data_IF_361730819902
#
_entry.id   IF_361730819902
#
_cell.length_a   1.000
_cell.length_b   1.000
_cell.length_c   1.000
_cell.angle_alpha   90.00
_cell.angle_beta   90.00
_cell.angle_gamma   90.00
#
_symmetry.space_group_name_H-M   'P 1'
#
loop_
_entity.id
_entity.type
_entity.pdbx_description
1 polymer ?
#
# COMPACT_ATOMS: atom_id res chain seq x y z
N UNK A 1 23.85 18.62 5.98
CA UNK A 1 23.74 19.71 4.59
C UNK A 1 23.76 21.45 5.11
N UNK A 2 23.85 22.29 4.20
CA UNK A 2 24.01 23.75 4.45
C UNK A 2 22.66 24.41 5.20
N UNK A 3 21.61 23.74 4.87
CA UNK A 3 20.12 24.08 5.47
C UNK A 3 19.81 23.49 6.66
N UNK A 4 20.17 22.25 7.06
CA UNK A 4 20.46 21.68 8.33
C UNK A 4 21.11 22.39 9.37
N UNK A 5 22.22 22.44 8.89
CA UNK A 5 23.30 23.37 9.53
C UNK A 5 22.55 24.62 10.40
N UNK A 6 22.14 25.09 9.53
CA UNK A 6 21.32 26.66 9.76
C UNK A 6 20.38 26.20 11.06
N UNK A 7 19.43 25.20 10.23
CA UNK A 7 18.65 25.01 11.73
C UNK A 7 18.47 24.42 12.28
N UNK A 8 19.64 23.95 12.52
CA UNK A 8 20.32 23.21 14.11
C UNK A 8 20.24 24.21 14.95
N UNK A 9 20.58 24.99 14.90
CA UNK A 9 20.73 26.61 15.97
C UNK A 9 19.40 26.82 16.53
N UNK A 10 18.29 26.49 16.12
CA UNK A 10 16.97 26.37 16.55
C UNK A 10 16.65 25.52 17.66
N UNK A 11 16.29 25.80 18.53
CA UNK A 11 15.64 24.62 19.40
C UNK A 11 14.78 23.69 19.04
N UNK A 12 14.75 22.43 19.34
CA UNK A 12 14.01 21.13 18.80
C UNK A 12 13.81 20.87 17.60
N UNK A 13 14.88 21.48 16.87
CA UNK A 13 14.89 21.05 15.32
C UNK A 13 15.54 19.12 15.19
N UNK A 14 14.85 18.51 14.51
CA UNK A 14 14.45 17.30 14.10
C UNK A 14 15.18 17.13 13.01
N UNK A 15 15.03 17.10 11.86
CA UNK A 15 15.71 16.79 10.39
C UNK A 15 15.31 17.92 9.55
N UNK A 16 15.72 17.89 8.63
CA UNK A 16 15.24 17.98 6.88
C UNK A 16 14.95 17.07 6.07
N UNK A 17 14.36 17.83 5.18
CA UNK A 17 13.87 16.51 4.03
C UNK A 17 13.76 17.99 2.79
N UNK A 18 14.31 17.03 1.35
CA UNK A 18 14.57 18.14 0.22
C UNK A 18 14.10 17.34 -0.67
N UNK A 19 12.97 17.65 -1.79
CA UNK A 19 12.70 17.06 -2.69
C UNK A 19 14.01 16.75 -4.02
N UNK A 20 13.42 16.30 -4.94
CA UNK A 20 13.88 15.78 -6.29
C UNK A 20 13.29 17.76 -6.72
N UNK A 21 14.97 17.87 -7.18
CA UNK A 21 14.46 19.31 -8.18
C UNK A 21 13.65 19.57 -9.46
N UNK A 22 12.99 20.53 -9.59
CA UNK A 22 11.87 20.90 -10.72
C UNK A 22 12.56 21.04 -12.04
N UNK A 23 12.33 20.52 -13.03
CA UNK A 23 13.42 21.11 -14.35
C UNK A 23 12.73 22.39 -14.47
N UNK A 24 11.26 22.13 -15.00
CA UNK A 24 10.31 23.45 -14.91
C UNK A 24 10.24 24.73 -13.98
N UNK A 25 11.41 24.55 -13.20
CA UNK A 25 11.22 25.91 -12.14
C UNK A 25 13.01 25.77 -11.89
N UNK A 26 14.04 25.68 -12.92
CA UNK A 26 15.29 25.85 -13.06
C UNK A 26 15.91 25.10 -11.79
N UNK A 27 15.56 23.74 -11.70
CA UNK A 27 16.44 22.60 -10.63
C UNK A 27 16.22 23.55 -8.99
N UNK A 28 15.07 24.08 -8.85
CA UNK A 28 14.75 24.81 -7.58
C UNK A 28 14.20 23.20 -6.79
N UNK A 29 14.81 23.15 -5.59
CA UNK A 29 14.27 21.74 -4.59
C UNK A 29 13.27 22.48 -3.34
N UNK A 30 12.24 22.00 -3.09
CA UNK A 30 11.44 21.90 -2.06
C UNK A 30 11.98 21.47 -1.03
N UNK A 31 12.16 22.21 0.26
CA UNK A 31 12.65 21.76 1.70
C UNK A 31 11.40 21.84 2.51
N UNK A 32 11.28 20.33 3.38
CA UNK A 32 10.87 20.64 4.93
C UNK A 32 11.59 20.54 5.72
N UNK A 33 11.57 21.72 7.32
CA UNK A 33 12.35 21.40 7.56
C UNK A 33 11.52 21.41 9.32
N UNK A 34 11.45 19.94 10.07
CA UNK A 34 10.57 19.41 10.64
C UNK A 34 11.27 20.01 12.35
N UNK A 35 10.37 20.52 13.02
CA UNK A 35 10.83 20.64 14.54
C UNK A 35 10.05 20.15 15.69
N UNK A 36 10.05 20.23 16.61
CA UNK A 36 9.45 19.64 18.05
C UNK A 36 8.03 20.54 18.10
N UNK A 37 6.97 19.63 18.65
CA UNK A 37 6.01 20.28 18.36
C UNK A 37 5.99 21.60 19.78
N UNK A 38 6.67 21.67 20.65
CA UNK A 38 6.42 22.96 21.88
C UNK A 38 7.17 23.90 21.35
N UNK A 39 7.87 23.82 20.29
CA UNK A 39 8.23 25.54 19.40
C UNK A 39 7.46 26.17 19.13
N UNK A 40 7.62 27.44 19.29
CA UNK A 40 6.86 28.94 18.52
C UNK A 40 7.54 28.28 16.76
N UNK A 41 6.95 27.61 16.18
CA UNK A 41 6.92 27.80 14.55
C UNK A 41 7.34 28.98 13.82
N UNK A 42 5.89 30.03 14.52
CA UNK A 42 5.76 30.93 13.72
C UNK A 42 7.01 32.08 13.86
N UNK A 43 7.77 32.19 15.13
CA UNK A 43 8.85 32.70 15.31
C UNK A 43 9.91 32.21 14.36
N UNK A 44 10.22 30.98 14.68
CA UNK A 44 11.48 30.81 13.82
C UNK A 44 11.18 30.73 12.43
N UNK A 45 10.05 30.55 12.10
CA UNK A 45 9.32 30.94 10.28
C UNK A 45 10.07 32.53 10.38
N UNK A 46 9.84 33.28 11.11
CA UNK A 46 9.80 34.83 10.74
C UNK A 46 11.38 34.67 11.10
N UNK A 47 12.05 34.22 11.63
CA UNK A 47 13.44 34.51 11.77
C UNK A 47 14.36 33.45 10.50
N UNK A 48 13.88 32.73 10.00
CA UNK A 48 14.61 32.01 9.18
C UNK A 48 14.43 33.07 7.31
N UNK A 49 13.13 33.90 7.54
CA UNK A 49 13.02 34.71 6.34
C UNK A 49 14.03 35.81 6.25
N UNK A 50 14.98 36.15 7.51
CA UNK A 50 15.63 37.28 7.82
C UNK A 50 17.10 36.49 7.12
N UNK A 51 17.15 35.21 6.44
CA UNK A 51 18.71 34.67 6.51
C UNK A 51 18.30 34.33 5.24
N UNK A 52 19.54 34.59 4.37
CA UNK A 52 20.17 34.37 2.86
C UNK A 52 20.93 32.99 3.09
N UNK A 53 21.02 31.98 1.70
CA UNK A 53 22.03 31.03 2.05
C UNK A 53 22.06 31.10 0.50
N UNK A 54 23.88 31.55 0.35
CA UNK A 54 24.57 31.92 -1.30
C UNK A 54 23.91 32.51 -1.92
N UNK A 55 23.16 33.81 -1.44
CA UNK A 55 22.52 34.39 -2.13
C UNK A 55 21.06 34.24 -2.72
N UNK A 56 20.43 32.86 -2.03
CA UNK A 56 18.93 32.72 -2.20
C UNK A 56 18.10 32.80 -0.97
N UNK A 57 17.34 33.63 -1.20
CA UNK A 57 16.28 33.44 -0.25
C UNK A 57 15.48 32.68 -0.03
N UNK A 58 14.94 31.61 1.57
CA UNK A 58 14.70 30.68 1.41
C UNK A 58 12.95 30.56 1.49
N UNK A 59 11.84 31.92 1.59
CA UNK A 59 11.05 31.95 1.23
C UNK A 59 10.09 30.91 2.13
N UNK A 60 10.73 30.69 3.76
CA UNK A 60 9.77 29.77 4.45
C UNK A 60 8.25 30.52 4.71
N UNK A 61 7.77 29.06 4.93
CA UNK A 61 6.20 29.11 5.27
C UNK A 61 6.03 27.84 6.65
N UNK A 62 5.02 28.46 6.84
CA UNK A 62 4.52 27.39 8.43
C UNK A 62 3.28 26.56 7.50
N UNK A 63 3.82 24.98 7.56
CA UNK A 63 3.30 24.09 7.01
C UNK A 63 1.82 23.91 7.98
N UNK A 64 1.04 24.07 7.31
CA UNK A 64 -0.17 23.14 7.99
C UNK A 64 -0.25 21.76 8.19
N UNK A 65 -0.86 21.56 9.24
CA UNK A 65 -1.18 19.63 9.25
C UNK A 65 -1.69 19.08 8.07
N UNK A 66 -1.75 18.02 8.58
CA UNK A 66 -2.92 17.05 7.18
C UNK A 66 -4.32 16.62 8.06
N UNK A 67 -5.31 17.38 7.50
CA UNK A 67 -6.28 17.47 8.11
C UNK A 67 -7.58 15.66 7.57
N UNK A 68 -7.37 15.30 6.14
CA UNK A 68 -7.55 14.41 5.84
C UNK A 68 -6.79 13.13 5.60
N UNK A 69 -6.22 12.89 6.51
CA UNK A 69 -5.23 11.76 6.42
C UNK A 69 -5.41 10.17 5.69
N UNK A 70 -6.98 9.94 5.82
CA UNK A 70 -7.71 8.89 5.26
C UNK A 70 -8.36 9.01 4.29
N UNK A 71 -8.27 8.71 2.92
CA UNK A 71 -9.35 9.56 1.61
C UNK A 71 -10.15 7.68 1.25
N UNK A 72 -11.26 7.95 0.82
CA UNK A 72 -12.01 6.76 0.63
C UNK A 72 -11.76 6.78 -0.53
N UNK A 73 -11.36 5.57 -1.86
CA UNK A 73 -12.03 5.24 -2.94
C UNK A 73 -13.39 4.58 -3.03
N UNK A 74 -13.22 4.05 -4.60
CA UNK A 74 -14.65 3.67 -5.17
C UNK A 74 -14.76 1.80 -4.18
N UNK A 75 -15.90 2.26 -3.57
CA UNK A 75 -16.71 1.07 -2.68
C UNK A 75 -16.50 -0.28 -3.06
N UNK A 76 -16.67 -0.21 -4.80
CA UNK A 76 -16.29 -1.64 -5.41
C UNK A 76 -15.09 -2.34 -5.07
N UNK A 77 -14.21 -1.50 -4.12
CA UNK A 77 -12.67 -2.04 -3.80
C UNK A 77 -13.50 -3.38 -2.70
N UNK A 78 -14.39 -3.21 -1.90
CA UNK A 78 -14.71 -4.01 -0.80
C UNK A 78 -15.59 -5.60 -1.72
N UNK A 79 -15.60 -5.64 -2.98
CA UNK A 79 -15.73 -7.13 -3.69
C UNK A 79 -15.40 -7.98 -3.68
N UNK A 80 -15.98 -9.11 -3.46
CA UNK A 80 -15.67 -10.57 -3.00
C UNK A 80 -13.95 -10.87 -3.84
N UNK A 81 -14.44 -10.97 -5.14
CA UNK A 81 -13.70 -11.00 -6.28
C UNK A 81 -12.53 -10.12 -6.67
N UNK A 82 -12.46 -8.61 -6.06
CA UNK A 82 -12.37 -7.49 -6.42
C UNK A 82 -11.04 -7.58 -5.03
N UNK A 83 -10.85 -8.27 -3.92
CA UNK A 83 -10.32 -8.67 -2.68
C UNK A 83 -9.47 -9.68 -3.01
N UNK A 84 -10.19 -10.68 -3.74
CA UNK A 84 -9.29 -11.90 -4.28
C UNK A 84 -7.89 -11.30 -5.27
N UNK A 85 -8.43 -10.29 -5.98
CA UNK A 85 -7.58 -10.01 -7.20
C UNK A 85 -6.42 -9.04 -6.50
N UNK A 86 -6.78 -8.34 -5.49
CA UNK A 86 -6.22 -7.44 -4.73
C UNK A 86 -5.24 -8.13 -3.85
N UNK A 87 -5.49 -9.36 -3.18
CA UNK A 87 -4.65 -10.53 -2.99
C UNK A 87 -3.64 -10.56 -3.68
N UNK A 88 -3.66 -11.64 -4.44
CA UNK A 88 -3.08 -11.48 -5.74
C UNK A 88 -1.81 -10.68 -5.84
N UNK A 89 -2.59 -9.38 -6.30
CA UNK A 89 -1.59 -8.44 -6.76
C UNK A 89 -0.96 -7.67 -5.52
N UNK A 90 -1.22 -6.99 -4.25
CA UNK A 90 -0.47 -7.10 -3.39
C UNK A 90 0.81 -7.89 -2.83
N UNK A 91 0.34 -9.42 -2.67
CA UNK A 91 1.46 -10.38 -2.43
C UNK A 91 2.58 -9.97 -3.75
N UNK A 92 2.48 -10.24 -4.77
CA UNK A 92 3.16 -10.14 -5.71
C UNK A 92 3.82 -8.51 -5.69
N UNK A 93 3.54 -7.39 -5.41
CA UNK A 93 4.54 -6.30 -5.43
C UNK A 93 5.50 -6.23 -3.73
N UNK A 94 4.43 -6.90 -2.61
CA UNK A 94 4.98 -6.95 -1.33
C UNK A 94 6.23 -7.94 -1.56
N UNK A 95 6.43 -9.00 -2.64
CA UNK A 95 7.44 -9.90 -2.70
C UNK A 95 8.84 -8.87 -3.57
N UNK A 96 8.18 -8.52 -4.72
CA UNK A 96 9.23 -7.65 -5.47
C UNK A 96 9.57 -7.03 -4.88
N UNK A 97 9.58 -5.73 -4.31
CA UNK A 97 9.72 -4.85 -3.03
C UNK A 97 10.79 -4.85 -2.25
N UNK A 98 10.33 -6.03 -1.40
CA UNK A 98 10.72 -7.44 0.02
C UNK A 98 12.65 -7.69 -0.84
N UNK A 99 11.94 -8.46 -2.00
CA UNK A 99 13.76 -8.89 -2.56
C UNK A 99 14.62 -7.36 -3.07
N UNK A 100 13.92 -6.65 -3.67
CA UNK A 100 14.34 -5.28 -4.23
C UNK A 100 15.22 -4.13 -2.82
N UNK A 101 14.83 -4.50 -1.81
CA UNK A 101 15.42 -3.89 -0.36
C UNK A 101 15.87 -4.89 0.12
N UNK A 102 16.21 -6.43 -0.34
CA UNK A 102 16.97 -7.49 0.56
C UNK A 102 16.49 -7.25 1.99
N UNK A 103 15.16 -7.11 2.08
CA UNK A 103 14.80 -7.19 3.88
C UNK A 103 14.86 -8.43 4.58
N UNK A 104 14.34 -10.13 3.63
CA UNK A 104 14.56 -11.23 4.18
C UNK A 104 15.52 -11.77 3.43
N UNK A 105 16.63 -11.58 3.19
CA UNK A 105 17.70 -11.89 2.65
C UNK A 105 18.82 -12.13 4.36
N UNK A 106 18.69 -13.34 4.66
CA UNK A 106 19.29 -13.76 6.21
C UNK A 106 20.82 -13.68 5.72
N UNK A 107 21.12 -12.71 6.16
CA UNK A 107 22.71 -12.71 6.49
C UNK A 107 22.93 -13.30 7.75
N UNK A 108 23.56 -14.61 7.19
CA UNK A 108 24.12 -15.49 8.83
C UNK A 108 24.99 -14.67 9.15
N UNK A 109 24.86 -13.95 9.97
CA UNK A 109 25.98 -12.94 10.82
C UNK A 109 26.03 -13.95 12.21
N UNK A 110 26.81 -15.03 12.12
CA UNK A 110 26.88 -15.89 13.46
C UNK A 110 27.06 -17.65 13.47
N UNK A 111 26.91 -18.08 12.06
CA UNK A 111 27.10 -19.48 11.84
C UNK A 111 28.78 -19.82 11.92
N UNK A 112 28.73 -20.50 12.91
CA UNK A 112 29.73 -21.65 12.91
C UNK A 112 30.46 -22.16 11.74
N UNK A 113 31.61 -22.72 10.67
CA UNK A 113 31.61 -22.94 9.76
C UNK A 113 31.38 -25.15 9.77
N UNK A 114 31.03 -25.34 10.78
CA UNK A 114 31.30 -26.73 10.88
C UNK A 114 29.94 -27.96 11.10
N UNK A 115 28.67 -27.14 11.08
CA UNK A 115 27.58 -28.07 11.22
C UNK A 115 26.15 -28.09 10.71
N UNK A 116 27.14 -27.71 9.51
CA UNK A 116 25.76 -28.00 8.28
C UNK A 116 25.46 -29.12 8.11
N UNK A 117 25.24 -29.73 8.74
CA UNK A 117 24.33 -31.74 8.79
C UNK A 117 23.25 -31.65 9.74
N UNK A 118 22.22 -31.65 9.08
CA UNK A 118 21.10 -32.03 10.46
C UNK A 118 20.54 -30.46 10.89
N UNK A 119 19.16 -30.06 10.23
CA UNK A 119 18.18 -29.50 10.88
C UNK A 119 17.41 -29.26 9.01
N UNK A 120 16.59 -30.60 9.11
CA UNK A 120 15.41 -30.72 7.90
C UNK A 120 14.34 -29.62 8.32
N UNK A 121 14.22 -29.02 7.81
CA UNK A 121 13.20 -27.77 7.66
C UNK A 121 12.55 -27.86 6.42
N UNK A 122 11.08 -28.83 6.08
CA UNK A 122 10.89 -28.63 4.55
C UNK A 122 11.11 -27.07 4.33
N UNK A 123 11.36 -27.08 2.59
CA UNK A 123 11.34 -25.65 2.08
C UNK A 123 9.92 -25.20 1.66
N UNK A 124 9.99 -23.59 1.91
CA UNK A 124 8.62 -22.79 2.45
C UNK A 124 7.42 -23.78 0.86
N UNK A 125 6.51 -23.86 1.18
CA UNK A 125 5.84 -24.44 0.56
C UNK A 125 5.64 -23.91 -0.96
N UNK A 126 5.49 -24.51 -2.12
CA UNK A 126 5.58 -23.97 -3.40
C UNK A 126 4.04 -23.81 -3.60
N UNK A 127 3.58 -22.23 -3.57
CA UNK A 127 2.30 -22.39 -4.65
C UNK A 127 2.71 -20.36 -4.91
N UNK A 128 2.56 -19.79 -5.62
CA UNK A 128 2.60 -19.23 -6.83
C UNK A 128 4.01 -18.63 -6.79
N UNK A 129 4.62 -19.71 -6.89
CA UNK A 129 6.33 -19.67 -7.12
C UNK A 129 7.09 -18.76 -6.77
N UNK A 130 6.79 -18.15 -5.43
CA UNK A 130 7.03 -17.03 -4.59
C UNK A 130 7.78 -17.52 -3.28
N UNK A 131 8.76 -18.00 -3.49
CA UNK A 131 9.38 -18.66 -2.54
C UNK A 131 9.75 -16.76 -1.42
N UNK A 132 9.28 -16.84 0.09
CA UNK A 132 9.66 -15.78 0.75
C UNK A 132 9.52 -16.04 1.98
N UNK A 133 10.41 -15.38 2.49
CA UNK A 133 10.54 -15.74 4.31
C UNK A 133 9.93 -14.57 4.84
N UNK A 134 9.03 -13.56 4.24
CA UNK A 134 8.15 -12.67 4.79
C UNK A 134 6.96 -13.46 5.40
N UNK A 135 6.53 -13.79 6.62
CA UNK A 135 5.23 -14.55 7.18
C UNK A 135 4.10 -13.77 6.97
N UNK A 136 4.13 -12.80 6.15
CA UNK A 136 2.72 -12.19 5.98
C UNK A 136 1.94 -13.21 4.50
N UNK A 137 3.30 -13.92 3.59
CA UNK A 137 3.49 -14.60 2.55
C UNK A 137 3.47 -15.82 2.43
N UNK A 138 3.15 -16.34 3.83
CA UNK A 138 2.90 -17.53 4.26
C UNK A 138 1.78 -18.62 3.81
N UNK A 139 1.45 -19.32 2.99
CA UNK A 139 0.12 -19.91 3.09
C UNK A 139 -0.76 -18.82 1.81
N UNK A 140 -0.64 -18.07 1.25
CA UNK A 140 -1.03 -16.87 0.92
C UNK A 140 -1.75 -17.31 -0.67
N UNK A 141 -1.56 -18.32 -1.16
CA UNK A 141 -2.25 -19.30 -2.12
C UNK A 141 -3.67 -19.83 -1.49
N UNK A 142 -3.59 -20.25 -0.24
CA UNK A 142 -4.71 -20.93 -0.03
C UNK A 142 -5.99 -19.84 -0.21
N UNK A 143 -5.98 -18.67 0.11
CA UNK A 143 -6.99 -17.39 0.13
C UNK A 143 -6.95 -17.28 -1.37
N UNK A 144 -6.48 -17.77 -2.47
CA UNK A 144 -6.39 -17.43 -4.16
C UNK A 144 -7.13 -18.29 -5.01
N UNK A 145 -7.69 -19.83 -3.67
CA UNK A 145 -7.77 -20.68 -4.86
C UNK A 145 -9.85 -20.57 -4.36
N UNK A 146 -10.62 -20.50 -5.13
CA UNK A 146 -11.73 -20.88 -5.18
C UNK A 146 -11.99 -22.21 -4.68
N UNK A 147 -12.22 -22.11 -3.17
CA UNK A 147 -12.92 -23.61 -3.03
C UNK A 147 -14.64 -23.47 -3.81
N UNK A 148 -14.56 -23.53 -4.68
CA UNK A 148 -15.74 -23.51 -5.58
C UNK A 148 -16.51 -25.29 -5.20
N UNK A 149 -17.03 -25.27 -4.73
CA UNK A 149 -18.46 -26.80 -4.56
C UNK A 149 -18.90 -27.32 -5.92
N UNK A 150 -17.86 -26.86 -6.79
CA UNK A 150 -18.03 -27.54 -8.59
C UNK A 150 -18.70 -28.84 -8.52
N UNK A 151 -18.32 -29.56 -7.69
CA UNK A 151 -19.41 -31.28 -7.36
C UNK A 151 -20.69 -30.46 -7.27
N UNK A 152 -20.85 -30.07 -5.89
CA UNK A 152 -22.25 -29.56 -5.45
C UNK A 152 -23.14 -28.88 -6.65
N UNK A 153 -22.57 -27.97 -7.42
CA UNK A 153 -23.22 -27.30 -8.66
C UNK A 153 -23.64 -28.28 -9.74
N UNK A 154 -23.00 -29.34 -10.04
CA UNK A 154 -23.05 -30.37 -10.91
C UNK A 154 -24.36 -30.90 -10.30
N UNK A 155 -24.16 -31.67 -8.89
CA UNK A 155 -25.31 -32.59 -8.26
C UNK A 155 -26.33 -31.63 -8.30
N UNK A 156 -26.29 -30.54 -8.10
CA UNK A 156 -27.63 -29.77 -7.75
C UNK A 156 -28.48 -29.37 -9.23
N UNK A 157 -27.89 -29.75 -10.18
CA UNK A 157 -28.42 -29.48 -11.27
C UNK A 157 -28.60 -27.83 -12.19
N UNK A 158 -27.24 -27.64 -12.70
CA UNK A 158 -27.00 -26.11 -13.22
C UNK A 158 -27.95 -25.53 -14.07
N UNK A 159 -28.52 -24.07 -13.53
CA UNK A 159 -29.32 -23.03 -14.04
C UNK A 159 -30.55 -23.62 -15.00
N UNK A 160 -31.36 -24.74 -15.45
CA UNK A 160 -32.45 -25.20 -15.96
C UNK A 160 -33.84 -25.15 -14.97
N UNK A 161 -33.59 -25.87 -13.61
CA UNK A 161 -34.56 -25.83 -12.98
C UNK A 161 -34.94 -24.62 -11.76
N UNK A 162 -33.83 -23.42 -12.18
CA UNK A 162 -34.35 -22.23 -11.27
C UNK A 162 -35.35 -21.44 -12.17
N UNK A 163 -35.21 -21.63 -13.31
CA UNK A 163 -36.09 -20.85 -14.28
C UNK A 163 -37.98 -20.69 -14.20
N UNK A 164 -37.96 -22.00 -13.73
CA UNK A 164 -39.77 -22.39 -13.18
C UNK A 164 -40.24 -21.78 -11.85
N UNK A 165 -39.34 -21.43 -10.82
CA UNK A 165 -39.97 -20.98 -9.82
C UNK A 165 -39.09 -20.03 -9.30
N UNK A 166 -38.76 -19.07 -10.03
CA UNK A 166 -38.85 -17.45 -10.29
C UNK A 166 -39.31 -16.08 -9.68
N UNK A 167 -41.11 -16.77 -10.14
CA UNK A 167 -42.48 -15.45 -10.14
C UNK A 167 -42.83 -15.82 -8.08
N UNK A 168 -42.21 -16.15 -7.40
CA UNK A 168 -43.12 -15.95 -6.24
C UNK A 168 -41.68 -15.63 -5.04
N UNK A 169 -40.97 -14.57 -4.82
CA UNK A 169 -40.53 -14.09 -3.94
C UNK A 169 -40.34 -12.38 -3.46
N UNK A 170 -40.70 -12.40 -2.77
CA UNK A 170 -41.44 -11.19 -1.94
C UNK A 170 -40.69 -9.39 -1.86
N UNK A 171 -41.01 -8.72 -2.98
CA UNK A 171 -40.42 -7.30 -2.95
C UNK A 171 -40.01 -6.29 -1.73
N UNK A 172 -40.07 -7.01 -0.46
CA UNK A 172 -40.08 -7.04 0.48
C UNK A 172 -38.22 -6.55 1.11
N UNK A 173 -37.53 -7.76 0.54
CA UNK A 173 -36.52 -8.17 0.64
C UNK A 173 -34.78 -7.40 -0.11
N UNK A 174 -35.13 -6.37 0.43
CA UNK A 174 -34.24 -5.20 -0.10
C UNK A 174 -32.61 -5.50 0.51
N UNK A 175 -32.44 -6.68 0.87
CA UNK A 175 -31.07 -7.24 1.57
C UNK A 175 -30.40 -8.42 0.87
N UNK A 176 -30.38 -8.92 0.37
CA UNK A 176 -29.64 -10.40 -0.03
C UNK A 176 -29.09 -10.55 -1.39
N UNK A 177 -28.36 -9.41 -2.05
CA UNK A 177 -28.19 -9.06 -3.60
C UNK A 177 -26.53 -7.93 -2.88
N UNK A 178 -26.46 -7.61 -1.87
CA UNK A 178 -24.97 -7.49 -1.59
C UNK A 178 -24.03 -8.37 -1.19
N UNK A 179 -23.11 -8.96 -2.53
CA UNK A 179 -22.19 -10.18 -2.27
C UNK A 179 -21.51 -9.97 -0.83
N UNK A 180 -21.65 -11.19 -0.37
CA UNK A 180 -20.96 -11.49 0.84
C UNK A 180 -19.42 -11.08 0.89
N UNK A 181 -19.83 -9.92 1.73
CA UNK A 181 -18.10 -9.36 2.64
C UNK A 181 -17.56 -10.62 3.03
N UNK A 182 -15.92 -11.43 2.33
CA UNK A 182 -15.47 -12.17 3.08
C UNK A 182 -14.22 -11.48 4.14
N UNK A 183 -14.50 -11.89 5.43
CA UNK A 183 -14.09 -10.69 6.45
C UNK A 183 -12.56 -11.56 6.30
N UNK A 184 -12.73 -12.96 6.23
CA UNK A 184 -11.29 -13.53 6.10
C UNK A 184 -10.02 -12.82 5.29
N UNK A 185 -10.89 -12.55 4.00
CA UNK A 185 -10.21 -12.33 2.84
C UNK A 185 -9.76 -10.86 2.95
N UNK A 186 -10.53 -10.14 3.58
CA UNK A 186 -10.34 -9.09 4.05
C UNK A 186 -9.45 -8.68 5.02
N UNK A 187 -9.26 -9.56 6.06
CA UNK A 187 -8.38 -9.16 6.84
C UNK A 187 -6.94 -10.20 6.29
N UNK A 188 -6.60 -10.67 5.14
CA UNK A 188 -5.87 -11.14 4.72
C UNK A 188 -5.30 -10.19 4.04
N UNK A 189 -6.10 -9.25 2.80
CA UNK A 189 -5.32 -8.05 2.38
C UNK A 189 -5.44 -6.85 3.24
N UNK A 190 -5.75 -6.58 4.18
CA UNK A 190 -5.35 -5.68 5.13
C UNK A 190 -4.17 -5.47 5.33
N UNK A 191 -3.84 -6.80 5.99
CA UNK A 191 -2.79 -6.79 6.55
C UNK A 191 -1.08 -6.74 5.37
N UNK A 192 -1.76 -7.21 4.15
CA UNK A 192 -0.87 -7.07 3.01
C UNK A 192 -0.40 -5.55 2.87
N UNK A 193 -1.54 -4.58 2.63
CA UNK A 193 -2.01 -3.30 2.08
C UNK A 193 -0.64 -2.42 3.54
N UNK A 194 -1.28 -2.76 4.78
CA UNK A 194 -0.34 -2.04 5.97
C UNK A 194 0.72 -2.22 5.92
N UNK A 195 1.30 -3.70 5.38
CA UNK A 195 3.20 -3.97 5.15
C UNK A 195 3.44 -3.07 4.03
N UNK A 196 2.74 -3.04 2.96
CA UNK A 196 2.82 -1.58 2.06
C UNK A 196 3.47 -0.21 2.54
N UNK A 197 2.31 -0.15 3.31
CA UNK A 197 1.95 1.78 3.53
C UNK A 197 3.29 1.70 4.85
N UNK A 198 3.27 0.83 5.50
CA UNK A 198 4.04 0.93 6.86
C UNK A 198 6.04 0.98 6.26
N UNK A 199 6.03 -0.55 5.99
CA UNK A 199 7.24 -0.68 5.35
C UNK A 199 8.03 0.13 4.03
N UNK A 200 7.29 0.03 2.84
CA UNK A 200 7.67 0.47 2.04
C UNK A 200 7.03 1.64 1.42
N UNK A 201 6.18 2.41 1.87
CA UNK A 201 5.40 3.75 1.66
C UNK A 201 4.93 3.77 0.95
N UNK A 202 4.11 2.34 0.57
CA UNK A 202 3.27 2.60 -0.60
C UNK A 202 1.98 2.47 -0.54
N UNK A 203 0.83 3.47 -0.85
CA UNK A 203 -0.03 3.10 -1.03
C UNK A 203 -0.93 2.91 -1.97
N UNK A 204 -1.07 1.37 -2.09
CA UNK A 204 -1.98 0.61 -2.78
C UNK A 204 -2.90 0.85 -3.56
N UNK A 205 -4.09 1.47 -3.07
CA UNK A 205 -5.45 2.26 -3.67
C UNK A 205 -5.17 3.67 -4.47
N UNK A 206 -4.16 4.28 -4.64
CA UNK A 206 -3.06 5.58 -4.71
C UNK A 206 -2.59 5.05 -6.02
N UNK A 207 -2.19 3.84 -5.87
CA UNK A 207 -1.04 3.50 -6.78
C UNK A 207 0.02 4.25 -6.78
N UNK A 208 0.64 4.60 -5.69
CA UNK A 208 1.86 5.73 -5.39
C UNK A 208 2.46 5.38 -4.26
N UNK A 209 4.08 5.62 -4.18
CA UNK A 209 5.05 6.01 -2.96
C UNK A 209 5.21 6.99 -3.26
N UNK A 210 5.56 6.70 -1.86
CA UNK A 210 6.28 8.12 -0.91
C UNK A 210 7.78 8.18 -0.44
N UNK A 211 8.45 8.01 -1.54
CA UNK A 211 9.83 7.72 -1.17
C UNK A 211 10.82 8.18 -0.12
N UNK A 212 10.39 9.64 0.11
CA UNK A 212 10.98 10.08 1.20
C UNK A 212 10.30 10.50 2.54
N UNK A 213 9.32 9.36 2.32
CA UNK A 213 8.37 9.83 3.84
C UNK A 213 9.04 10.43 5.26
N UNK A 214 9.86 9.04 5.42
CA UNK A 214 10.37 8.59 6.88
C UNK A 214 11.39 10.15 7.25
N UNK A 215 11.92 10.92 5.86
CA UNK A 215 12.71 12.72 6.07
C UNK A 215 11.41 13.70 6.08
N UNK A 216 10.30 13.71 5.67
CA UNK A 216 9.39 14.33 5.49
C UNK A 216 8.22 14.31 6.92
N UNK A 217 7.70 15.90 6.97
CA UNK A 217 6.87 16.33 8.23
C UNK A 217 6.07 14.85 9.08
N UNK A 218 5.26 14.70 8.03
CA UNK A 218 4.11 13.83 8.77
C UNK A 218 4.95 12.31 7.87
N UNK A 219 5.78 11.52 9.12
CA UNK A 219 6.00 10.16 8.46
C UNK A 219 4.20 9.27 8.83
N UNK A 220 4.23 8.56 7.36
CA UNK A 220 2.80 7.70 7.08
C UNK A 220 1.84 8.75 7.17
N UNK A 221 1.93 9.64 6.55
CA UNK A 221 0.70 10.83 6.50
C UNK A 221 -0.84 9.96 5.44
N UNK A 222 -0.75 10.38 4.20
CA UNK A 222 -1.76 10.04 4.29
C UNK A 222 -1.99 8.52 3.22
N UNK A 223 -2.95 8.28 3.48
CA UNK A 223 -3.31 6.45 3.31
C UNK A 223 -4.75 6.37 2.46
N UNK A 224 -4.92 5.78 1.58
CA UNK A 224 -6.27 5.49 1.06
C UNK A 224 -6.86 3.97 1.31
N UNK A 225 -8.16 4.16 1.82
CA UNK A 225 -8.81 3.46 2.25
C UNK A 225 -9.96 2.53 1.52
N UNK A 226 -10.79 1.85 1.46
CA UNK A 226 -11.92 1.40 0.79
C UNK A 226 -13.60 1.87 1.26
N UNK A 227 -13.72 2.74 0.25
CA UNK A 227 -15.09 3.32 0.62
C UNK A 227 -16.38 2.51 1.05
N UNK A 228 -16.82 3.45 1.39
CA UNK A 228 -18.78 2.42 1.54
C UNK A 228 -19.09 2.03 0.07
N UNK A 229 -19.58 0.78 0.72
CA UNK A 229 -20.12 -0.47 -0.60
C UNK A 229 -21.11 0.23 -1.49
N UNK A 230 -21.17 0.36 -2.96
CA UNK A 230 -22.20 1.22 -3.65
C UNK A 230 -23.61 0.67 -3.18
N UNK A 231 -24.64 1.59 -3.64
CA UNK A 231 -25.75 1.22 -2.93
C UNK A 231 -26.70 0.26 -3.88
N UNK A 232 -26.16 0.71 -5.24
CA UNK A 232 -26.84 -0.22 -6.17
C UNK A 232 -25.83 -1.60 -6.57
N UNK A 233 -26.90 -2.59 -6.99
CA UNK A 233 -25.86 -3.81 -7.33
C UNK A 233 -24.59 -3.56 -8.31
N UNK A 234 -23.84 -4.03 -8.05
CA UNK A 234 -23.00 -4.35 -8.70
C UNK A 234 -22.83 -5.49 -9.41
N UNK A 235 -22.75 -4.86 -10.91
CA UNK A 235 -22.47 -5.81 -11.74
C UNK A 235 -21.32 -6.45 -12.36
N UNK A 236 -21.35 -8.05 -12.57
CA UNK A 236 -20.27 -8.45 -12.85
C UNK A 236 -19.33 -7.92 -13.80
N UNK A 237 -19.96 -7.22 -14.90
CA UNK A 237 -18.81 -6.34 -15.98
C UNK A 237 -18.14 -5.28 -15.20
N UNK A 238 -19.22 -4.64 -14.40
CA UNK A 238 -17.99 -3.31 -13.21
C UNK A 238 -17.67 -3.63 -12.56
N UNK A 239 -17.20 -5.37 -11.90
CA UNK A 239 -16.48 -5.57 -10.81
C UNK A 239 -14.80 -6.37 -11.86
N UNK A 240 -15.38 -6.99 -12.83
CA UNK A 240 -14.20 -6.65 -14.24
C UNK A 240 -13.18 -5.62 -14.61
N UNK A 241 -14.19 -4.53 -14.91
CA UNK A 241 -13.73 -3.48 -15.52
C UNK A 241 -12.82 -2.41 -14.22
N UNK A 242 -13.45 -2.61 -12.68
CA UNK A 242 -12.74 -2.05 -11.95
C UNK A 242 -11.29 -2.85 -11.83
N UNK A 243 -10.81 -4.09 -11.92
CA UNK A 243 -10.12 -5.32 -11.67
C UNK A 243 -8.96 -4.93 -12.88
N UNK A 244 -9.35 -4.82 -14.42
CA UNK A 244 -8.31 -4.80 -15.00
C UNK A 244 -8.19 -2.58 -15.24
N UNK A 245 -8.87 -1.92 -14.97
CA UNK A 245 -8.58 -0.86 -14.79
C UNK A 245 -7.45 -0.31 -13.80
N UNK A 246 -7.76 -1.41 -12.82
CA UNK A 246 -6.65 -1.00 -11.41
C UNK A 246 -5.10 -1.92 -11.67
N UNK A 247 -5.26 -3.08 -12.55
CA UNK A 247 -3.85 -3.35 -12.82
C UNK A 247 -3.22 -2.46 -13.78
N UNK A 248 -4.00 -2.01 -14.64
CA UNK A 248 -3.24 -1.41 -15.66
C UNK A 248 -3.07 -0.05 -15.12
N UNK A 249 -3.33 0.98 -13.95
CA UNK A 249 -2.71 1.70 -13.16
C UNK A 249 -1.96 1.37 -12.16
N UNK A 250 -1.69 0.22 -11.61
CA UNK A 250 -0.10 -0.31 -10.64
C UNK A 250 0.69 -0.97 -11.66
N UNK A 251 0.56 -1.58 -12.72
CA UNK A 251 1.59 -2.33 -13.77
C UNK A 251 2.60 -1.85 -13.43
N UNK A 252 3.17 -0.26 -13.62
CA UNK A 252 3.95 0.28 -13.35
C UNK A 252 4.89 0.11 -12.59
N UNK A 253 4.28 -0.19 -11.31
CA UNK A 253 4.48 -0.27 -9.84
C UNK A 253 4.90 -1.88 -9.45
N UNK A 254 5.96 -2.39 -9.03
CA UNK A 254 7.08 -1.26 -8.88
C UNK A 254 8.09 -1.07 -10.17
N UNK A 255 8.90 0.15 -10.46
CA UNK A 255 9.80 0.35 -11.48
C UNK A 255 10.57 -1.64 -11.69
N UNK A 256 10.67 -1.21 -12.93
CA UNK A 256 11.92 -2.41 -13.58
C UNK A 256 12.87 -2.19 -12.50
N UNK A 257 13.86 -3.03 -12.31
CA UNK A 257 15.22 -3.12 -11.84
C UNK A 257 15.87 -2.54 -13.03
N UNK A 258 16.22 -1.26 -12.68
CA UNK A 258 17.35 -0.32 -13.36
C UNK A 258 18.59 -1.54 -12.66
N UNK A 259 18.90 -2.50 -13.91
CA UNK A 259 20.34 -2.76 -13.55
C UNK A 259 21.28 -1.70 -13.87
N UNK A 260 21.36 -1.12 -12.63
CA UNK A 260 22.28 0.09 -13.03
C UNK A 260 24.09 -1.11 -12.95
N UNK A 261 24.49 -0.67 -14.51
CA UNK A 261 25.87 -1.32 -14.71
C UNK A 261 26.47 -0.44 -13.81
#
# INVERSE_FOLDING_TARGET
>A
MEVEAMCKRYPGFLRVAIADPQPERRFFRRGWVTFERTVNIKEICWNLNNIRLRDCELGAIVNRDLSRRIRSVNGIASHKQVIRSDIKLAARIVHNLDNHRALWNQTEAGGDPTNSAASGQPPVTEGFGVASKNPLLKNITDYLIEEASAEEEELLGGAAEREENAEAEDPSGVGSANQEKDEMLIKVLDRLLVYLRVVHSVDYYNHSEYASEDEMPNRCGIMHARGSPPSSKVTQQEVNDYISHFESKIAPFPPAVDQAQ
#
